data_IF_972639224828
#
_entry.id   IF_972639224828
#
_cell.length_a   1.000
_cell.length_b   1.000
_cell.length_c   1.000
_cell.angle_alpha   90.00
_cell.angle_beta   90.00
_cell.angle_gamma   90.00
#
_symmetry.space_group_name_H-M   'P 1'
#
loop_
_entity.id
_entity.type
_entity.pdbx_description
1 polymer ?
#
# COMPACT_ATOMS: atom_id res chain seq x y z
N UNK A 1 -15.65 -11.96 -0.26
CA UNK A 1 -14.20 -11.54 -0.76
C UNK A 1 -13.24 -10.21 -0.71
N UNK A 2 -12.26 -11.04 -0.57
CA UNK A 2 -10.91 -10.25 0.04
C UNK A 2 -9.81 -10.52 -1.16
N UNK A 3 -9.16 -9.10 -1.42
CA UNK A 3 -7.88 -8.89 -2.48
C UNK A 3 -6.62 -8.87 -1.56
N UNK A 4 -5.83 -9.64 -2.30
CA UNK A 4 -4.66 -9.28 -1.57
C UNK A 4 -3.35 -8.47 -2.89
N UNK A 5 -2.54 -7.90 -3.06
CA UNK A 5 -2.15 -7.57 -3.87
C UNK A 5 -0.33 -7.26 -3.24
N UNK A 6 0.25 -8.00 -4.15
CA UNK A 6 1.86 -8.36 -4.10
C UNK A 6 2.82 -7.08 -4.74
N UNK A 7 3.60 -6.13 -4.27
CA UNK A 7 4.52 -5.33 -4.60
C UNK A 7 5.62 -5.87 -4.79
N UNK A 8 5.81 -6.05 -6.30
CA UNK A 8 7.44 -6.30 -6.34
C UNK A 8 9.05 -5.94 -6.43
N UNK A 9 9.48 -6.14 -5.51
CA UNK A 9 10.87 -5.55 -5.63
C UNK A 9 10.87 -4.97 -4.46
N UNK A 10 9.91 -4.77 -2.99
CA UNK A 10 10.17 -4.23 -1.84
C UNK A 10 10.12 -5.76 -1.21
N UNK A 11 10.45 -5.06 0.30
CA UNK A 11 10.37 -5.64 1.53
C UNK A 11 9.27 -5.46 2.16
N UNK A 12 9.14 -6.29 3.67
CA UNK A 12 8.30 -5.63 4.51
C UNK A 12 9.05 -4.15 5.39
N UNK A 13 7.88 -3.80 5.35
CA UNK A 13 7.67 -1.93 5.97
C UNK A 13 8.02 -1.12 4.51
N UNK A 14 7.61 -1.61 3.29
CA UNK A 14 7.65 -0.73 2.08
C UNK A 14 7.01 0.68 2.55
N UNK A 15 6.23 0.84 3.63
CA UNK A 15 5.08 1.85 3.57
C UNK A 15 5.99 2.70 4.74
N UNK A 16 6.95 2.90 5.54
CA UNK A 16 7.46 2.94 6.55
C UNK A 16 8.93 4.08 5.80
N UNK A 17 8.50 5.40 5.73
CA UNK A 17 9.60 6.62 4.86
C UNK A 17 10.36 6.90 5.98
N UNK A 18 10.44 6.21 7.49
CA UNK A 18 11.76 6.73 8.24
C UNK A 18 12.75 5.51 7.85
N UNK A 19 12.58 4.86 7.37
CA UNK A 19 13.70 3.28 6.96
C UNK A 19 14.11 3.07 5.56
N UNK A 20 14.98 3.03 5.22
CA UNK A 20 15.98 2.69 3.70
C UNK A 20 15.28 1.55 3.32
N UNK A 21 13.76 0.62 3.68
CA UNK A 21 12.94 0.17 3.05
C UNK A 21 12.08 0.85 1.91
N UNK A 22 11.85 2.01 2.77
CA UNK A 22 10.74 2.64 1.98
C UNK A 22 11.00 2.66 0.34
N UNK A 23 9.61 2.15 -0.28
CA UNK A 23 9.40 2.50 -1.54
C UNK A 23 8.59 3.48 -1.98
N UNK A 24 8.81 4.66 -2.80
CA UNK A 24 7.30 5.27 -2.93
C UNK A 24 6.31 4.72 -3.74
N UNK A 25 6.84 4.51 -4.66
CA UNK A 25 5.85 3.90 -5.90
C UNK A 25 4.88 3.26 -5.12
N UNK A 26 5.48 2.04 -4.29
CA UNK A 26 4.83 0.74 -3.50
C UNK A 26 3.88 1.35 -2.52
N UNK A 27 4.61 2.16 -1.64
CA UNK A 27 3.79 2.79 -0.63
C UNK A 27 2.36 3.73 -1.42
N UNK A 28 2.61 4.65 -2.29
CA UNK A 28 1.74 5.62 -2.81
C UNK A 28 0.70 4.30 -3.30
N UNK A 29 0.62 3.76 -4.39
CA UNK A 29 -0.36 2.62 -4.65
C UNK A 29 -0.76 2.46 -3.48
N UNK A 30 -0.37 0.94 -2.78
CA UNK A 30 -0.99 0.78 -1.50
C UNK A 30 -2.15 1.24 -0.87
N UNK A 31 -1.92 2.67 -0.42
CA UNK A 31 -2.31 3.67 -0.20
C UNK A 31 -3.43 4.42 -0.86
N UNK A 32 -3.09 4.46 -2.06
CA UNK A 32 -4.16 4.73 -2.99
C UNK A 32 -5.44 3.48 -2.75
N UNK A 33 -5.34 2.16 -3.04
CA UNK A 33 -6.12 1.64 -2.82
C UNK A 33 -6.57 1.22 -1.47
N UNK A 34 -5.97 1.02 -0.63
CA UNK A 34 -6.38 1.70 1.07
C UNK A 34 -7.56 2.30 0.89
N UNK A 35 -7.32 3.36 0.71
CA UNK A 35 -8.37 4.93 0.05
C UNK A 35 -9.59 4.58 -0.80
N UNK A 36 -9.31 4.14 -1.68
CA UNK A 36 -10.01 3.70 -2.43
C UNK A 36 -11.45 2.47 -2.01
N UNK A 37 -10.82 1.56 -1.07
CA UNK A 37 -11.38 0.53 -0.60
C UNK A 37 -12.55 0.87 0.41
N UNK A 38 -12.23 2.09 1.72
CA UNK A 38 -12.62 2.45 2.10
C UNK A 38 -14.21 3.62 1.74
N UNK A 39 -13.52 4.05 1.13
CA UNK A 39 -14.46 4.83 -0.16
C UNK A 39 -15.63 4.05 -0.41
N UNK A 40 -15.19 2.86 -0.61
CA UNK A 40 -16.43 1.77 -1.59
C UNK A 40 -17.35 1.35 -0.12
N UNK A 41 -16.71 1.34 1.14
CA UNK A 41 -17.61 0.70 1.93
C UNK A 41 -17.86 1.53 3.44
N UNK A 42 -17.09 2.51 3.76
CA UNK A 42 -17.34 3.53 4.71
C UNK A 42 -17.85 5.21 4.50
N UNK A 43 -18.52 5.55 2.91
CA UNK A 43 -18.63 6.54 2.89
C UNK A 43 -20.17 6.28 2.02
#
# INVERSE_FOLDING_TARGET
NYIIHYYKGVNHAFHNDTTPRYDKAAAELSWKRSMDFFKKYLT
#
